data_IF_107553682097
#
_entry.id   IF_107553682097
#
_cell.length_a   1.000
_cell.length_b   1.000
_cell.length_c   1.000
_cell.angle_alpha   90.00
_cell.angle_beta   90.00
_cell.angle_gamma   90.00
#
_symmetry.space_group_name_H-M   'P 1'
#
loop_
_entity.id
_entity.type
_entity.pdbx_description
1 polymer ?
#
# COMPACT_ATOMS: atom_id res chain seq x y z
N UNK A 1 18.48 45.06 -28.55
CA UNK A 1 17.39 44.84 -27.54
C UNK A 1 16.64 43.97 -27.69
N UNK A 2 16.71 42.32 -27.67
CA UNK A 2 15.76 41.44 -27.56
C UNK A 2 14.64 41.29 -26.43
N UNK A 3 13.27 41.33 -27.08
CA UNK A 3 12.40 41.28 -25.97
C UNK A 3 12.83 39.95 -24.61
N UNK A 4 12.77 40.48 -23.96
CA UNK A 4 12.25 40.03 -22.16
C UNK A 4 10.89 39.38 -22.58
N UNK A 5 10.81 37.68 -23.19
CA UNK A 5 9.52 37.25 -22.80
C UNK A 5 9.49 37.25 -21.21
N UNK A 6 9.15 37.66 -20.54
CA UNK A 6 8.35 37.68 -19.76
C UNK A 6 7.00 37.17 -19.86
N UNK A 7 6.80 35.26 -19.39
CA UNK A 7 5.64 35.21 -19.44
C UNK A 7 4.13 35.45 -18.86
N UNK A 8 3.69 35.99 -19.58
CA UNK A 8 2.42 37.06 -19.51
C UNK A 8 1.38 35.85 -18.73
N UNK A 9 1.50 35.04 -18.75
CA UNK A 9 0.32 33.73 -17.93
C UNK A 9 0.22 33.57 -16.60
N UNK A 10 -0.56 34.09 -16.20
CA UNK A 10 -0.80 33.77 -14.48
C UNK A 10 -1.94 32.71 -14.91
N UNK A 11 -2.08 31.87 -13.59
CA UNK A 11 -2.61 30.71 -13.72
C UNK A 11 -2.93 30.69 -12.27
N UNK A 12 -4.67 31.35 -12.04
CA UNK A 12 -5.44 31.12 -10.84
C UNK A 12 -6.53 30.54 -10.48
N UNK A 13 -6.56 29.12 -9.63
CA UNK A 13 -7.71 28.34 -9.23
C UNK A 13 -7.99 27.92 -8.21
N UNK A 14 -8.85 28.34 -7.61
CA UNK A 14 -9.93 28.27 -6.62
C UNK A 14 -11.07 26.94 -6.68
N UNK A 15 -10.55 26.13 -5.95
CA UNK A 15 -11.90 25.29 -5.97
C UNK A 15 -12.30 24.20 -4.50
N UNK A 16 -13.73 24.40 -4.43
CA UNK A 16 -13.96 23.91 -3.23
C UNK A 16 -14.13 22.63 -3.60
N UNK A 17 -13.62 21.78 -2.61
CA UNK A 17 -13.74 19.84 -2.65
C UNK A 17 -13.78 19.71 -3.77
N UNK A 18 -12.87 19.56 -4.49
CA UNK A 18 -12.44 18.65 -5.63
C UNK A 18 -12.17 17.47 -5.20
N UNK A 19 -12.72 16.66 -6.13
CA UNK A 19 -12.58 14.76 -5.58
C UNK A 19 -12.55 14.08 -7.02
N UNK A 20 -11.33 13.34 -6.74
CA UNK A 20 -10.97 12.64 -7.94
C UNK A 20 -11.55 11.50 -7.45
N UNK A 21 -12.05 10.31 -8.31
CA UNK A 21 -12.56 8.43 -8.01
C UNK A 21 -12.19 7.88 -9.14
N UNK A 22 -11.60 6.82 -8.05
CA UNK A 22 -10.84 5.66 -9.23
C UNK A 22 -11.66 4.43 -8.93
N UNK A 23 -12.33 4.30 -9.40
CA UNK A 23 -13.02 2.70 -9.68
C UNK A 23 -12.49 1.98 -9.92
N UNK A 24 -12.39 0.23 -8.09
CA UNK A 24 -11.81 -0.82 -8.18
C UNK A 24 -12.41 -1.87 -8.65
N UNK A 25 -11.85 -2.61 -9.03
CA UNK A 25 -12.90 -4.22 -9.56
C UNK A 25 -11.59 -4.87 -8.92
N UNK A 26 -12.48 -5.86 -8.37
CA UNK A 26 -12.30 -7.13 -8.00
C UNK A 26 -11.88 -8.16 -9.15
N UNK A 27 -10.98 -8.89 -9.45
CA UNK A 27 -10.19 -9.72 -10.52
C UNK A 27 -12.01 -11.06 -10.40
N UNK A 28 -12.46 -10.91 -12.29
CA UNK A 28 -13.69 -11.51 -12.56
C UNK A 28 -15.49 -11.08 -12.04
N UNK A 29 -15.30 -10.23 -11.76
CA UNK A 29 -16.55 -9.80 -11.18
C UNK A 29 -16.78 -7.91 -12.46
N UNK A 30 -17.95 -8.06 -12.92
CA UNK A 30 -18.10 -7.17 -13.75
C UNK A 30 -18.82 -5.59 -13.57
N UNK A 31 -19.21 -5.66 -12.34
CA UNK A 31 -19.35 -4.87 -10.57
C UNK A 31 -17.95 -4.31 -10.58
N UNK A 32 -18.34 -2.62 -9.91
CA UNK A 32 -16.76 -2.30 -9.11
C UNK A 32 -17.29 -1.89 -8.14
N UNK A 33 -16.86 -2.99 -7.03
CA UNK A 33 -16.74 -3.31 -6.06
C UNK A 33 -16.23 -2.58 -4.57
N UNK A 34 -15.76 -1.20 -5.34
CA UNK A 34 -15.08 -0.58 -4.15
C UNK A 34 -14.36 1.32 -5.41
N UNK A 35 -14.46 1.80 -4.68
CA UNK A 35 -13.55 3.31 -5.07
C UNK A 35 -12.46 3.67 -4.14
N UNK A 36 -11.42 4.00 -4.72
CA UNK A 36 -10.51 5.28 -3.67
C UNK A 36 -11.17 6.47 -4.00
N UNK A 37 -11.08 7.76 -3.50
CA UNK A 37 -11.82 8.43 -3.32
C UNK A 37 -10.18 9.46 -2.87
N UNK A 38 -9.50 10.50 -3.91
CA UNK A 38 -8.87 11.53 -3.24
C UNK A 38 -9.92 12.85 -3.41
N UNK A 39 -10.11 13.46 -1.91
CA UNK A 39 -10.42 14.80 -1.60
C UNK A 39 -9.62 15.61 -1.29
N UNK A 40 -9.69 16.64 -2.50
CA UNK A 40 -8.56 17.85 -2.26
C UNK A 40 -9.04 18.77 -0.99
N UNK A 41 -10.07 18.73 -0.83
CA UNK A 41 -10.89 19.81 0.47
C UNK A 41 -10.78 21.42 -0.09
N UNK A 42 -10.30 22.00 0.57
CA UNK A 42 -10.63 23.51 -0.64
C UNK A 42 -8.93 23.75 -0.95
N UNK A 43 -8.81 23.56 -2.13
CA UNK A 43 -7.79 23.73 -3.10
C UNK A 43 -7.56 25.27 -4.36
N UNK A 44 -6.50 25.30 -3.74
CA UNK A 44 -5.65 26.33 -5.01
C UNK A 44 -4.71 26.70 -5.09
N UNK A 45 -4.45 27.01 -6.68
CA UNK A 45 -3.39 27.08 -7.22
C UNK A 45 -2.75 28.15 -7.43
N UNK A 46 -1.64 29.11 -7.38
CA UNK A 46 -2.05 30.58 -8.24
C UNK A 46 -0.63 30.77 -8.26
N UNK A 47 -0.29 31.41 -9.44
CA UNK A 47 1.18 31.49 -10.22
C UNK A 47 1.63 32.68 -9.33
N UNK A 48 2.77 32.73 -8.73
CA UNK A 48 3.37 33.93 -8.33
C UNK A 48 4.32 34.60 -9.10
N UNK A 49 3.95 36.10 -9.02
CA UNK A 49 4.30 37.30 -9.78
C UNK A 49 6.14 37.32 -8.96
N UNK A 50 7.00 37.52 -10.09
CA UNK A 50 8.08 37.79 -9.48
C UNK A 50 8.66 39.10 -8.97
N UNK A 51 8.18 39.44 -7.73
CA UNK A 51 8.25 40.81 -7.32
C UNK A 51 9.85 41.30 -7.05
N UNK A 52 10.68 40.44 -6.96
CA UNK A 52 12.24 40.05 -6.69
C UNK A 52 13.46 40.06 -7.63
N UNK A 53 14.46 41.20 -7.61
CA UNK A 53 15.55 40.73 -8.64
C UNK A 53 16.42 39.74 -8.01
N UNK A 54 15.95 38.60 -7.53
CA UNK A 54 17.18 36.88 -7.18
C UNK A 54 17.24 36.59 -8.68
N UNK A 55 18.38 36.61 -8.89
CA UNK A 55 18.91 36.20 -10.26
C UNK A 55 18.10 34.33 -10.10
N UNK A 56 18.26 33.82 -9.86
CA UNK A 56 17.29 32.19 -9.32
C UNK A 56 15.60 32.46 -9.11
N UNK A 57 15.12 33.15 -8.75
CA UNK A 57 14.22 33.72 -9.31
C UNK A 57 13.52 33.79 -10.48
N UNK A 58 14.38 34.80 -11.20
CA UNK A 58 14.02 34.66 -13.14
C UNK A 58 13.78 33.51 -13.73
N UNK A 59 14.82 32.64 -13.10
CA UNK A 59 15.36 31.41 -13.96
C UNK A 59 13.85 30.34 -13.58
N UNK A 60 12.68 30.41 -13.02
CA UNK A 60 11.84 29.77 -12.94
C UNK A 60 11.06 30.36 -12.68
N UNK A 61 9.19 29.75 -13.44
CA UNK A 61 8.16 29.87 -13.19
C UNK A 61 7.51 29.40 -12.10
N UNK A 62 7.04 29.91 -10.80
CA UNK A 62 6.75 29.67 -9.38
C UNK A 62 4.97 29.26 -9.22
N UNK A 63 4.86 28.31 -9.15
CA UNK A 63 3.47 27.91 -8.51
C UNK A 63 3.25 27.67 -7.33
N UNK A 64 1.98 27.97 -6.67
CA UNK A 64 2.02 27.46 -5.09
C UNK A 64 0.65 27.04 -5.39
N UNK A 65 0.37 26.28 -4.80
CA UNK A 65 -0.55 25.15 -4.36
C UNK A 65 -0.85 24.82 -3.33
N UNK A 66 -1.90 24.97 -2.58
CA UNK A 66 -2.33 24.74 -1.60
C UNK A 66 -3.89 23.79 -1.08
N UNK A 67 -3.51 23.05 -0.27
CA UNK A 67 -5.02 22.32 -0.20
C UNK A 67 -5.49 22.29 1.52
N UNK A 68 -6.62 22.69 1.92
CA UNK A 68 -6.94 22.70 2.96
C UNK A 68 -7.76 21.39 3.88
N UNK A 69 -8.28 20.55 4.39
CA UNK A 69 -8.81 19.27 4.11
C UNK A 69 -8.72 18.17 3.77
N UNK A 70 -7.19 17.74 3.18
CA UNK A 70 -7.45 17.43 1.79
C UNK A 70 -7.23 15.70 2.80
N UNK A 71 -7.87 14.71 1.94
CA UNK A 71 -7.89 13.60 2.48
C UNK A 71 -7.87 12.03 1.17
N UNK A 72 -7.59 11.25 1.63
CA UNK A 72 -7.34 10.08 0.86
C UNK A 72 -8.66 9.13 1.29
N UNK A 73 -9.51 8.00 0.46
CA UNK A 73 -9.78 7.25 1.32
C UNK A 73 -10.44 6.17 0.21
N UNK A 74 -10.49 4.57 0.85
CA UNK A 74 -11.38 4.00 -0.20
C UNK A 74 -13.11 3.70 0.30
N UNK A 75 -13.62 3.42 -0.01
CA UNK A 75 -15.63 3.08 -0.29
C UNK A 75 -16.47 1.85 -1.14
N UNK A 76 -16.99 0.85 -0.16
CA UNK A 76 -17.32 -0.09 -0.62
C UNK A 76 -18.86 0.60 -1.42
N UNK A 77 -18.66 -0.17 -2.70
CA UNK A 77 -20.02 0.05 -3.45
C UNK A 77 -21.08 -0.81 -2.46
N UNK A 78 -22.40 -0.27 -1.83
CA UNK A 78 -23.22 -0.81 -0.91
C UNK A 78 -24.09 -1.94 -1.92
N UNK A 79 -24.70 -2.61 -1.41
CA UNK A 79 -25.27 -3.46 -2.02
C UNK A 79 -26.82 -3.20 -3.16
N UNK A 80 -26.89 -2.12 -3.07
CA UNK A 80 -27.92 -0.79 -3.15
C UNK A 80 -27.99 -0.55 -4.82
N UNK A 81 -26.82 -0.68 -5.50
CA UNK A 81 -26.42 -0.11 -6.85
C UNK A 81 -26.79 -1.01 -7.82
N UNK A 82 -28.33 -1.00 -8.13
CA UNK A 82 -28.85 -1.83 -9.47
C UNK A 82 -28.25 -1.44 -10.52
N UNK A 83 -27.52 -1.82 -11.49
CA UNK A 83 -27.36 -1.33 -13.10
C UNK A 83 -25.89 0.23 -12.45
N UNK A 84 -24.93 -0.05 -13.09
CA UNK A 84 -24.46 0.84 -13.58
C UNK A 84 -24.83 1.24 -15.13
N UNK A 85 -25.95 2.48 -15.01
CA UNK A 85 -26.30 3.20 -15.84
C UNK A 85 -25.83 4.18 -15.98
N UNK A 86 -25.15 4.89 -16.45
CA UNK A 86 -24.75 6.91 -16.48
C UNK A 86 -25.75 7.13 -16.64
N UNK A 87 -25.95 8.66 -16.57
CA UNK A 87 -26.69 9.50 -16.06
C UNK A 87 -27.62 9.68 -14.76
N UNK A 88 -27.36 10.39 -13.91
CA UNK A 88 -27.66 11.60 -12.98
C UNK A 88 -26.97 12.28 -11.80
N UNK A 89 -26.72 13.18 -11.70
CA UNK A 89 -26.00 13.88 -10.44
C UNK A 89 -27.62 14.17 -9.72
N UNK A 90 -27.80 13.86 -8.47
CA UNK A 90 -28.26 14.70 -7.50
C UNK A 90 -27.34 15.31 -6.02
N UNK A 91 -26.65 16.19 -6.27
CA UNK A 91 -26.36 16.79 -5.56
C UNK A 91 -27.35 17.77 -5.06
N UNK A 92 -28.05 17.05 -3.73
CA UNK A 92 -29.12 18.24 -3.40
C UNK A 92 -28.57 18.62 -1.35
N UNK A 93 -28.22 19.64 -1.04
CA UNK A 93 -27.77 20.00 0.33
C UNK A 93 -28.70 20.02 1.19
N UNK A 94 -28.28 19.32 2.39
CA UNK A 94 -28.93 19.99 3.86
C UNK A 94 -28.09 19.69 4.54
N UNK A 95 -27.78 20.74 5.33
CA UNK A 95 -27.27 20.75 6.79
C UNK A 95 -28.35 20.54 7.54
N UNK A 96 -28.50 19.33 8.72
CA UNK A 96 -28.91 19.75 9.95
C UNK A 96 -28.38 18.87 10.76
N UNK A 97 -28.55 19.08 12.43
CA UNK A 97 -27.44 18.43 13.27
C UNK A 97 -28.28 17.77 13.94
N UNK A 98 -27.74 16.69 14.23
CA UNK A 98 -27.19 15.31 15.97
C UNK A 98 -28.63 14.47 15.91
N UNK A 99 -28.07 13.63 16.84
CA UNK A 99 -27.02 13.00 17.72
C UNK A 99 -27.16 11.43 16.49
N UNK A 100 -25.99 10.67 17.06
CA UNK A 100 -25.72 9.01 17.14
C UNK A 100 -26.69 8.34 15.84
N UNK A 101 -25.47 8.09 15.00
CA UNK A 101 -26.50 6.55 14.18
C UNK A 101 -25.52 6.58 12.90
N UNK A 102 -24.31 6.19 13.32
CA UNK A 102 -22.93 6.09 12.45
C UNK A 102 -23.31 5.70 11.14
N UNK A 103 -23.22 6.64 9.96
CA UNK A 103 -23.19 6.48 8.69
C UNK A 103 -22.33 6.57 8.22
N UNK A 104 -20.54 6.52 8.93
CA UNK A 104 -18.78 6.40 8.24
C UNK A 104 -18.85 5.04 8.12
N UNK A 105 -19.57 4.10 8.26
CA UNK A 105 -19.10 2.62 8.68
C UNK A 105 -18.62 2.26 7.35
N UNK A 106 -18.65 2.73 6.15
CA UNK A 106 -17.98 2.18 4.99
C UNK A 106 -16.90 3.03 4.08
N UNK A 107 -15.96 3.97 5.32
CA UNK A 107 -15.11 4.65 4.78
C UNK A 107 -13.48 4.80 5.51
N UNK A 108 -12.73 3.85 4.63
CA UNK A 108 -11.75 3.22 4.86
C UNK A 108 -10.67 4.36 4.75
N UNK A 109 -10.28 5.17 5.66
CA UNK A 109 -9.24 6.52 5.48
C UNK A 109 -7.95 5.70 4.88
N UNK A 110 -7.13 5.86 3.90
CA UNK A 110 -6.19 6.07 3.94
C UNK A 110 -4.88 7.44 4.53
N UNK A 111 -4.97 8.20 4.31
CA UNK A 111 -5.01 9.61 4.93
C UNK A 111 -5.92 10.69 5.02
N UNK A 112 -5.82 10.86 6.51
CA UNK A 112 -6.47 11.41 6.98
C UNK A 112 -6.47 13.13 6.46
N UNK A 113 -7.79 13.44 7.20
CA UNK A 113 -7.55 14.79 6.85
C UNK A 113 -6.34 16.16 7.08
N UNK A 114 -5.83 16.25 6.28
CA UNK A 114 -4.60 17.23 6.62
C UNK A 114 -4.26 18.56 5.27
N UNK A 115 -3.73 19.58 5.92
CA UNK A 115 -4.08 21.00 5.18
C UNK A 115 -2.62 20.24 4.18
N UNK A 116 -1.86 20.93 2.86
CA UNK A 116 -0.81 20.84 2.18
C UNK A 116 -0.58 22.67 1.73
N UNK A 117 0.65 22.50 1.78
CA UNK A 117 1.01 24.03 0.80
C UNK A 117 2.32 23.12 -0.07
N UNK A 118 2.45 23.36 -1.21
CA UNK A 118 3.62 23.27 -2.33
C UNK A 118 3.82 24.05 -2.87
N UNK A 119 5.07 24.13 -3.30
CA UNK A 119 5.64 25.19 -3.85
C UNK A 119 6.54 24.33 -5.13
N UNK A 120 6.20 24.72 -6.43
CA UNK A 120 6.92 24.24 -7.32
C UNK A 120 7.51 25.47 -8.22
N UNK A 121 8.67 25.13 -8.70
CA UNK A 121 9.35 25.96 -9.42
C UNK A 121 9.80 25.42 -10.59
N UNK A 122 9.50 25.85 -11.91
CA UNK A 122 9.76 24.99 -13.25
C UNK A 122 10.31 26.05 -14.11
N UNK A 123 11.62 25.47 -14.23
CA UNK A 123 12.53 25.98 -15.21
C UNK A 123 11.75 26.75 -16.63
N UNK A 124 12.27 28.07 -17.09
CA UNK A 124 11.82 28.80 -18.11
C UNK A 124 12.14 28.38 -19.16
N UNK A 125 13.45 28.16 -18.96
CA UNK A 125 14.40 27.81 -20.08
C UNK A 125 15.47 26.01 -19.47
N UNK A 126 15.71 25.37 -20.55
CA UNK A 126 16.58 24.69 -20.04
C UNK A 126 17.75 25.09 -19.74
N UNK A 127 18.17 24.57 -18.48
CA UNK A 127 19.85 24.99 -17.81
C UNK A 127 20.62 23.48 -17.93
N UNK A 128 22.22 23.39 -17.75
CA UNK A 128 22.79 22.70 -17.69
C UNK A 128 22.93 22.53 -16.33
N UNK A 129 23.28 22.97 -15.32
CA UNK A 129 23.26 23.29 -14.14
C UNK A 129 21.93 23.47 -13.26
N UNK A 130 20.71 23.50 -13.53
CA UNK A 130 20.04 23.88 -12.92
C UNK A 130 18.63 22.73 -13.21
N UNK A 131 17.82 22.20 -12.44
CA UNK A 131 17.22 20.81 -12.34
C UNK A 131 15.84 21.84 -13.02
N UNK A 132 15.40 21.24 -14.02
CA UNK A 132 14.12 21.38 -14.64
C UNK A 132 12.40 21.68 -13.66
N UNK A 133 12.91 20.89 -12.73
CA UNK A 133 11.60 21.39 -11.53
C UNK A 133 12.67 20.72 -10.36
N UNK A 134 12.04 21.94 -9.31
CA UNK A 134 11.89 22.00 -8.13
C UNK A 134 10.49 21.80 -7.21
N UNK A 135 10.24 21.07 -6.80
CA UNK A 135 9.10 20.60 -6.02
C UNK A 135 9.87 20.91 -3.96
N UNK A 136 8.73 21.58 -3.33
CA UNK A 136 9.12 21.73 -1.68
C UNK A 136 7.86 21.25 -1.40
N UNK A 137 7.67 20.38 -0.51
CA UNK A 137 5.93 20.43 -0.05
C UNK A 137 6.20 20.14 1.43
N UNK A 138 5.11 21.37 2.06
CA UNK A 138 4.98 21.28 3.37
C UNK A 138 3.41 20.57 4.04
N UNK A 139 3.30 19.49 4.95
CA UNK A 139 2.16 19.21 5.59
C UNK A 139 2.69 19.22 6.65
N UNK A 140 1.59 20.07 7.56
CA UNK A 140 1.79 20.40 8.65
C UNK A 140 1.14 19.10 10.08
N UNK A 141 0.59 18.44 9.70
CA UNK A 141 -0.28 17.38 10.45
C UNK A 141 -0.24 16.43 9.27
N UNK A 142 -0.01 15.24 9.17
CA UNK A 142 -0.39 13.70 8.60
C UNK A 142 -0.36 12.68 9.06
N UNK A 143 -1.82 12.45 8.93
CA UNK A 143 -2.11 10.65 9.62
C UNK A 143 -2.30 9.89 8.12
N UNK A 144 -1.38 8.85 8.67
CA UNK A 144 -1.16 7.82 7.31
C UNK A 144 -1.60 6.20 7.91
N UNK A 145 -2.57 5.28 7.48
CA UNK A 145 -3.03 4.49 7.83
C UNK A 145 -2.90 3.26 7.10
N UNK A 146 -2.70 1.86 7.95
CA UNK A 146 -2.50 0.68 7.10
C UNK A 146 -2.81 -0.05 8.14
N UNK A 147 -3.36 -1.25 7.11
CA UNK A 147 -4.00 -2.43 7.55
C UNK A 147 -3.46 -3.37 6.12
N UNK A 148 -3.69 -4.75 6.40
CA UNK A 148 -4.07 -5.76 5.87
C UNK A 148 -4.99 -5.41 4.32
N UNK A 149 -6.11 -5.31 4.97
CA UNK A 149 -6.82 -4.57 3.59
C UNK A 149 -6.88 -3.29 2.92
N UNK A 150 -6.04 -2.45 3.41
CA UNK A 150 -5.95 -1.05 2.88
C UNK A 150 -4.73 -1.49 2.14
N UNK A 151 -3.31 -2.09 2.41
CA UNK A 151 -2.22 -2.79 1.99
C UNK A 151 -3.44 -3.63 0.46
N UNK A 152 -4.03 -4.28 0.57
CA UNK A 152 -4.49 -5.08 -0.30
C UNK A 152 -4.94 -3.99 -1.16
N UNK A 153 -5.74 -3.35 -0.98
CA UNK A 153 -6.96 -2.05 -1.96
C UNK A 153 -5.21 -1.67 -2.57
N UNK A 154 -4.70 -0.92 -1.85
CA UNK A 154 -3.54 0.50 -2.54
C UNK A 154 -2.92 -0.60 -3.46
N UNK A 155 -2.13 -2.02 -3.36
CA UNK A 155 -1.74 -2.87 -4.55
C UNK A 155 -2.62 -3.40 -5.94
N UNK A 156 -4.03 -3.03 -5.77
CA UNK A 156 -5.54 -3.25 -6.67
C UNK A 156 -5.13 -1.46 -7.28
N UNK A 157 -4.96 -0.51 -6.67
CA UNK A 157 -5.01 1.09 -6.82
C UNK A 157 -3.67 1.13 -8.11
N UNK A 158 -2.69 0.39 -7.67
CA UNK A 158 -1.19 0.93 -8.39
C UNK A 158 -1.32 -0.26 -9.40
N UNK A 159 -2.12 -1.24 -9.37
CA UNK A 159 -1.84 -2.14 -10.47
C UNK A 159 -2.73 -1.62 -11.85
N UNK A 160 -3.52 -1.27 -11.73
CA UNK A 160 -4.30 -0.14 -12.87
C UNK A 160 -3.91 1.31 -13.25
N UNK A 161 -2.79 1.31 -12.72
CA UNK A 161 -2.17 2.40 -12.54
C UNK A 161 -0.94 2.52 -13.59
N UNK A 162 -0.22 0.90 -13.11
CA UNK A 162 0.63 0.52 -13.87
C UNK A 162 0.27 -0.28 -15.29
N UNK A 163 -0.89 -0.58 -15.29
CA UNK A 163 -1.59 -1.43 -17.10
C UNK A 163 -1.75 -0.24 -17.78
N UNK A 164 -1.97 1.09 -16.99
CA UNK A 164 -2.51 1.86 -17.68
C UNK A 164 -1.26 2.76 -18.25
N UNK A 165 0.14 2.78 -17.86
CA UNK A 165 1.59 3.16 -18.34
C UNK A 165 1.85 2.32 -18.98
N UNK A 166 1.64 1.15 -19.02
CA UNK A 166 1.86 0.11 -20.13
C UNK A 166 1.27 0.00 -21.31
N UNK A 167 0.43 0.70 -21.48
CA UNK A 167 -0.66 0.61 -22.90
C UNK A 167 0.02 2.35 -23.55
N UNK A 168 0.71 2.58 -22.54
CA UNK A 168 1.65 3.75 -23.77
C UNK A 168 2.66 2.89 -24.46
N UNK A 169 3.29 1.95 -24.68
CA UNK A 169 3.51 0.70 -25.45
C UNK A 169 2.86 -0.43 -25.90
N UNK A 170 3.19 -0.35 -26.85
CA UNK A 170 2.55 -1.65 -28.05
C UNK A 170 2.05 -2.76 -27.60
N UNK A 171 0.82 -3.04 -27.82
CA UNK A 171 -0.04 -4.31 -27.12
C UNK A 171 0.44 -5.56 -27.95
N UNK A 172 1.41 -6.19 -27.28
CA UNK A 172 1.57 -8.07 -27.41
C UNK A 172 0.67 -8.83 -27.15
N UNK A 173 -0.22 -9.22 -27.58
CA UNK A 173 -0.54 -10.74 -27.95
C UNK A 173 -0.62 -11.33 -26.72
N UNK A 174 -1.94 -11.62 -26.06
CA UNK A 174 -1.96 -13.30 -25.10
C UNK A 174 -1.15 -13.92 -24.91
N UNK A 175 -1.06 -13.82 -23.57
CA UNK A 175 -0.96 -14.89 -22.54
C UNK A 175 -1.79 -14.66 -21.31
N UNK A 176 -2.66 -15.27 -20.70
CA UNK A 176 -3.65 -15.10 -19.39
C UNK A 176 -2.56 -14.26 -18.63
N UNK A 177 -2.48 -13.10 -18.40
CA UNK A 177 -1.53 -12.85 -17.89
C UNK A 177 -1.78 -13.17 -15.99
N UNK A 178 -1.26 -13.45 -15.28
CA UNK A 178 -1.58 -13.60 -13.83
C UNK A 178 -1.08 -12.43 -13.43
N UNK A 179 -2.46 -11.97 -12.86
CA UNK A 179 -2.63 -10.40 -12.16
C UNK A 179 -1.15 -10.47 -11.10
N UNK A 180 -0.82 -9.17 -10.94
CA UNK A 180 0.43 -9.56 -10.11
C UNK A 180 -0.57 -9.52 -8.50
N UNK A 181 0.07 -10.74 -7.67
CA UNK A 181 -0.24 -11.12 -6.57
C UNK A 181 0.85 -9.97 -5.49
N UNK A 182 0.71 -9.64 -4.67
CA UNK A 182 1.65 -9.21 -3.47
C UNK A 182 2.22 -10.15 -3.38
N UNK A 183 2.60 -11.53 -3.20
CA UNK A 183 3.18 -12.47 -3.13
C UNK A 183 3.61 -12.92 -4.47
N UNK A 184 3.76 -12.47 -5.71
CA UNK A 184 4.56 -12.53 -6.96
C UNK A 184 5.27 -11.29 -7.52
N UNK A 185 6.55 -12.04 -7.66
CA UNK A 185 7.32 -13.33 -7.93
C UNK A 185 7.43 -13.90 -6.28
N UNK A 186 7.33 -14.70 -6.33
CA UNK A 186 7.86 -15.39 -4.83
C UNK A 186 9.42 -16.12 -4.98
N UNK A 187 10.27 -15.92 -3.95
CA UNK A 187 11.19 -16.21 -3.60
C UNK A 187 11.47 -17.70 -3.19
N UNK A 188 10.36 -18.06 -2.69
CA UNK A 188 10.40 -19.34 -2.40
C UNK A 188 8.70 -19.63 -2.04
N UNK A 189 8.14 -20.77 -2.31
CA UNK A 189 6.71 -21.06 -2.27
C UNK A 189 6.75 -22.83 -1.75
N UNK A 190 6.57 -23.32 -0.78
CA UNK A 190 6.50 -24.43 -0.06
C UNK A 190 5.57 -25.13 0.53
N UNK A 191 4.81 -26.33 0.87
CA UNK A 191 4.22 -26.61 1.66
C UNK A 191 4.88 -27.05 2.94
N UNK A 192 4.05 -26.82 3.85
CA UNK A 192 4.52 -26.32 5.43
C UNK A 192 3.67 -26.84 6.46
N UNK A 193 4.19 -26.99 7.42
CA UNK A 193 3.22 -26.99 9.15
C UNK A 193 3.45 -25.53 9.81
N UNK A 194 2.26 -24.50 10.56
CA UNK A 194 2.21 -23.50 11.39
C UNK A 194 1.80 -24.38 12.58
N UNK A 195 2.57 -23.86 13.56
CA UNK A 195 1.85 -24.41 14.65
C UNK A 195 0.57 -23.27 15.59
N UNK A 196 -0.30 -23.94 15.60
CA UNK A 196 -1.69 -22.86 15.82
C UNK A 196 -1.81 -23.11 17.06
N UNK A 197 -2.03 -22.35 18.00
CA UNK A 197 -2.77 -23.01 19.14
C UNK A 197 -4.16 -22.26 19.38
N UNK A 198 -4.91 -23.04 19.83
CA UNK A 198 -6.55 -23.19 20.03
C UNK A 198 -6.81 -24.04 21.59
N UNK A 199 -8.20 -23.62 21.97
CA UNK A 199 -8.78 -23.94 23.38
C UNK A 199 -8.86 -22.88 23.83
N UNK A 200 -9.60 -22.91 25.26
CA UNK A 200 -9.37 -22.03 26.08
C UNK A 200 -8.30 -21.95 26.37
N UNK A 201 -7.87 -20.11 26.72
CA UNK A 201 -6.77 -19.66 26.43
C UNK A 201 -5.47 -20.16 26.08
N UNK A 202 -5.67 -20.42 24.52
CA UNK A 202 -4.94 -20.78 24.12
C UNK A 202 -4.13 -21.79 24.25
N UNK A 203 -4.49 -22.77 25.47
CA UNK A 203 -3.84 -23.67 25.93
C UNK A 203 -2.94 -24.83 25.07
N UNK A 204 -3.79 -25.39 24.11
CA UNK A 204 -3.55 -26.48 23.65
C UNK A 204 -2.62 -26.22 21.89
N UNK A 205 -1.50 -26.23 21.64
CA UNK A 205 -0.61 -25.96 20.57
C UNK A 205 -0.97 -27.62 19.23
N UNK A 206 -1.32 -27.06 18.09
CA UNK A 206 -1.76 -27.97 17.28
C UNK A 206 -0.99 -27.52 15.85
N UNK A 207 -0.40 -28.97 14.99
CA UNK A 207 0.51 -28.74 13.82
C UNK A 207 -1.14 -28.62 12.82
N UNK A 208 -0.69 -27.28 12.18
CA UNK A 208 -2.15 -27.19 10.67
C UNK A 208 -1.00 -27.27 9.55
N UNK A 209 -1.74 -27.96 8.55
CA UNK A 209 -1.06 -27.96 6.92
C UNK A 209 -1.11 -26.65 6.84
N UNK A 210 -0.47 -26.16 5.46
CA UNK A 210 -0.10 -24.54 5.07
C UNK A 210 0.54 -24.93 4.43
N UNK A 211 0.61 -23.54 3.40
CA UNK A 211 1.45 -23.14 2.03
C UNK A 211 1.92 -22.31 2.01
N UNK A 212 3.41 -22.07 2.46
CA UNK A 212 4.39 -20.88 2.91
C UNK A 212 4.59 -19.98 1.27
N UNK A 213 5.03 -18.62 1.40
CA UNK A 213 4.98 -18.10 0.03
C UNK A 213 6.43 -16.50 0.87
N UNK A 214 7.41 -16.27 0.26
CA UNK A 214 8.23 -15.67 0.49
C UNK A 214 8.61 -14.51 -0.58
N UNK A 215 7.48 -13.58 -0.95
CA UNK A 215 7.94 -12.66 -1.66
C UNK A 215 8.42 -11.33 -0.77
N UNK A 216 10.06 -11.31 -1.07
CA UNK A 216 10.30 -10.89 0.49
C UNK A 216 10.60 -9.72 0.76
N UNK A 217 10.86 -8.80 1.81
CA UNK A 217 10.42 -9.15 2.83
C UNK A 217 9.15 -9.54 3.65
N UNK A 218 8.35 -10.01 3.07
CA UNK A 218 6.89 -10.83 3.70
C UNK A 218 6.97 -12.28 3.05
N UNK A 219 6.68 -12.75 4.57
CA UNK A 219 6.38 -14.56 4.53
C UNK A 219 4.61 -14.66 4.46
N UNK A 220 4.09 -15.04 3.53
CA UNK A 220 2.39 -15.48 3.25
C UNK A 220 2.30 -16.86 3.85
N UNK A 221 1.20 -16.96 4.40
CA UNK A 221 0.94 -18.25 4.73
C UNK A 221 -0.75 -18.63 4.25
N UNK A 222 -0.82 -20.01 3.47
CA UNK A 222 -1.82 -20.24 2.52
C UNK A 222 -2.44 -21.02 3.02
N UNK A 223 -3.73 -21.57 3.10
CA UNK A 223 -4.19 -23.01 3.44
C UNK A 223 -3.88 -23.94 2.59
N UNK A 224 -3.66 -23.78 1.13
CA UNK A 224 -3.07 -24.68 0.25
C UNK A 224 -2.22 -23.49 -0.72
N UNK A 225 -2.02 -24.66 -1.36
CA UNK A 225 -0.96 -23.99 -3.09
C UNK A 225 -1.89 -23.33 -3.77
N UNK A 226 -3.46 -23.95 -3.83
CA UNK A 226 -4.70 -23.21 -4.60
C UNK A 226 -5.33 -22.48 -4.22
N UNK A 227 -5.01 -21.64 -2.90
CA UNK A 227 -5.72 -20.41 -2.24
C UNK A 227 -5.51 -19.62 -2.77
N UNK A 228 -6.57 -18.73 -3.52
CA UNK A 228 -6.51 -17.35 -3.73
C UNK A 228 -6.19 -16.02 -2.95
N UNK A 229 -5.93 -16.17 -1.35
CA UNK A 229 -5.95 -15.56 -0.64
C UNK A 229 -5.09 -15.92 0.53
N UNK A 230 -4.46 -15.29 1.17
CA UNK A 230 -3.50 -15.93 2.61
C UNK A 230 -4.28 -16.06 3.71
N UNK A 231 -4.14 -16.54 4.87
CA UNK A 231 -4.73 -17.05 6.28
C UNK A 231 -3.98 -15.65 6.95
N UNK A 232 -2.70 -15.86 6.76
CA UNK A 232 -1.63 -15.09 7.82
C UNK A 232 -0.24 -14.42 6.90
N UNK A 233 0.21 -13.59 7.65
CA UNK A 233 1.55 -12.63 6.83
C UNK A 233 2.31 -12.21 7.66
N UNK A 234 3.29 -12.41 7.70
CA UNK A 234 4.49 -11.71 8.45
C UNK A 234 5.89 -10.94 7.84
N UNK A 235 6.21 -9.44 8.30
CA UNK A 235 7.23 -9.15 7.72
C UNK A 235 8.25 -10.01 8.56
N UNK A 236 9.40 -10.34 7.66
CA UNK A 236 10.68 -10.59 8.43
C UNK A 236 11.54 -9.32 8.89
N UNK A 237 11.10 -8.41 8.38
CA UNK A 237 12.33 -6.92 8.94
C UNK A 237 12.30 -7.12 10.44
N UNK A 238 13.33 -6.82 11.22
CA UNK A 238 14.00 -7.02 12.33
C UNK A 238 13.42 -8.49 13.24
N UNK A 239 13.21 -9.14 12.33
CA UNK A 239 13.13 -10.87 12.98
C UNK A 239 14.08 -11.54 13.06
N UNK A 240 14.01 -12.69 13.99
CA UNK A 240 15.28 -13.52 13.50
C UNK A 240 14.81 -14.90 13.62
N UNK A 241 15.02 -15.71 12.89
CA UNK A 241 14.91 -16.80 12.26
C UNK A 241 16.03 -18.28 13.25
N UNK A 242 15.46 -18.65 14.18
CA UNK A 242 15.50 -19.78 14.92
C UNK A 242 15.72 -21.25 15.07
N UNK A 243 16.69 -21.96 14.58
CA UNK A 243 16.26 -23.11 14.33
C UNK A 243 15.71 -23.94 16.03
N UNK A 244 14.45 -24.43 16.17
CA UNK A 244 13.86 -25.27 17.54
C UNK A 244 14.44 -26.81 17.09
N UNK A 245 15.19 -26.74 18.09
CA UNK A 245 15.18 -28.21 18.60
C UNK A 245 14.02 -29.27 18.66
N UNK A 246 14.17 -30.55 18.05
CA UNK A 246 12.82 -31.24 18.01
C UNK A 246 12.90 -31.92 19.44
N UNK A 247 13.58 -31.32 20.44
CA UNK A 247 13.19 -31.82 21.73
C UNK A 247 12.07 -30.84 22.39
N UNK A 248 12.01 -29.67 21.79
CA UNK A 248 11.08 -29.15 22.30
C UNK A 248 9.56 -28.63 21.76
N UNK A 249 9.25 -29.19 20.37
CA UNK A 249 8.38 -29.43 19.78
C UNK A 249 7.88 -30.63 19.80
N UNK A 250 7.57 -31.42 20.82
CA UNK A 250 7.13 -33.04 20.61
C UNK A 250 8.04 -33.60 19.89
N UNK A 251 9.08 -33.27 19.66
CA UNK A 251 9.88 -34.22 18.66
C UNK A 251 9.66 -34.34 17.34
N UNK A 252 9.15 -32.99 17.15
CA UNK A 252 9.08 -32.46 15.51
C UNK A 252 10.21 -31.74 14.95
N UNK A 253 10.98 -32.61 13.54
CA UNK A 253 12.06 -32.14 13.02
C UNK A 253 11.88 -30.68 12.12
N UNK A 254 12.99 -30.14 12.10
CA UNK A 254 13.05 -29.31 10.79
C UNK A 254 11.90 -27.99 11.62
N UNK A 255 11.95 -27.32 12.54
CA UNK A 255 11.13 -26.34 12.54
C UNK A 255 11.96 -25.23 13.04
N UNK A 256 11.61 -24.24 12.56
CA UNK A 256 12.06 -23.17 12.93
C UNK A 256 11.22 -21.74 13.46
N UNK A 257 11.67 -21.28 14.19
CA UNK A 257 10.74 -20.14 14.93
C UNK A 257 11.41 -18.80 14.66
N UNK A 258 10.20 -17.80 14.81
CA UNK A 258 10.18 -16.34 14.24
C UNK A 258 10.17 -15.71 15.03
N UNK A 259 10.66 -14.18 15.82
CA UNK A 259 10.75 -13.86 17.00
C UNK A 259 11.09 -12.30 17.01
N UNK A 260 10.49 -11.46 17.08
CA UNK A 260 10.69 -9.79 16.75
C UNK A 260 12.15 -9.69 17.50
N UNK A 261 12.13 -10.50 18.99
CA UNK A 261 13.21 -9.88 19.77
C UNK A 261 14.51 -10.76 20.10
N UNK A 262 15.82 -10.26 20.17
CA UNK A 262 16.71 -11.10 20.53
C UNK A 262 16.64 -11.87 21.57
N UNK A 263 16.64 -13.01 21.59
CA UNK A 263 16.11 -13.44 23.04
C UNK A 263 16.89 -14.98 22.39
N UNK A 264 17.32 -15.31 24.01
CA UNK A 264 17.58 -16.38 24.27
C UNK A 264 17.22 -17.70 23.84
N UNK A 265 17.29 -18.94 23.36
CA UNK A 265 16.88 -20.08 22.92
C UNK A 265 16.43 -20.87 24.17
N UNK A 266 17.41 -20.46 25.12
CA UNK A 266 17.45 -21.69 26.46
C UNK A 266 16.07 -20.83 27.13
N UNK A 267 15.35 -19.80 27.07
CA UNK A 267 14.46 -19.54 27.61
C UNK A 267 12.53 -19.71 26.62
N UNK A 268 12.93 -20.59 25.77
CA UNK A 268 12.09 -20.75 24.85
C UNK A 268 11.23 -21.86 25.65
N UNK A 269 10.30 -21.66 26.41
CA UNK A 269 9.20 -21.91 27.33
C UNK A 269 8.36 -21.27 25.74
N UNK A 270 7.66 -22.26 25.07
CA UNK A 270 6.51 -21.75 23.67
C UNK A 270 6.22 -20.81 24.52
N UNK A 271 6.69 -19.04 24.35
CA UNK A 271 5.84 -18.37 24.44
C UNK A 271 5.00 -17.84 23.40
N UNK A 272 3.79 -17.66 23.26
CA UNK A 272 2.60 -16.63 21.99
C UNK A 272 3.40 -16.00 21.36
N UNK A 273 4.38 -15.17 21.60
CA UNK A 273 5.53 -14.84 20.73
C UNK A 273 5.86 -15.04 19.68
N UNK A 274 6.06 -16.69 19.70
CA UNK A 274 6.89 -17.45 18.34
C UNK A 274 5.89 -18.01 17.31
N UNK A 275 5.86 -17.49 15.76
CA UNK A 275 5.56 -18.59 14.71
C UNK A 275 6.39 -19.29 14.30
N UNK A 276 6.13 -20.90 14.80
CA UNK A 276 6.82 -21.55 14.54
C UNK A 276 6.39 -22.75 13.09
N UNK A 277 7.07 -22.28 12.52
CA UNK A 277 7.13 -23.28 11.30
C UNK A 277 7.54 -24.50 10.99
N UNK A 278 7.12 -25.61 10.36
CA UNK A 278 8.11 -26.83 9.76
C UNK A 278 7.59 -27.33 8.71
N UNK A 279 8.90 -27.34 7.99
CA UNK A 279 8.89 -27.68 6.58
C UNK A 279 9.24 -28.89 6.20
N UNK A 280 8.79 -29.42 4.97
CA UNK A 280 9.36 -31.05 4.42
C UNK A 280 10.47 -30.84 3.95
N UNK A 281 11.35 -31.90 3.90
CA UNK A 281 12.67 -32.14 3.68
C UNK A 281 12.20 -33.10 2.25
N UNK A 282 12.48 -32.34 1.19
CA UNK A 282 12.55 -32.92 0.29
C UNK A 282 14.34 -32.34 -0.44
N UNK A 283 15.15 -33.27 -0.70
CA UNK A 283 16.32 -32.76 -0.90
C UNK A 283 16.68 -31.41 -1.60
N UNK A 284 17.73 -30.75 -1.08
CA UNK A 284 17.09 -29.42 -1.65
C UNK A 284 16.97 -27.78 -1.24
N UNK A 285 15.75 -28.12 -1.44
CA UNK A 285 14.72 -27.08 -1.24
C UNK A 285 14.71 -26.51 0.25
N UNK A 286 14.45 -27.90 1.50
CA UNK A 286 14.45 -27.20 2.36
C UNK A 286 16.07 -26.28 2.96
N UNK A 287 16.83 -26.60 2.42
CA UNK A 287 18.22 -25.72 2.44
C UNK A 287 18.03 -24.36 1.77
N UNK A 288 17.65 -24.58 0.62
CA UNK A 288 17.26 -23.11 -0.11
C UNK A 288 16.22 -22.02 0.62
N UNK A 289 14.93 -22.79 1.08
CA UNK A 289 14.16 -21.85 2.02
C UNK A 289 14.93 -21.63 3.81
N UNK A 290 15.70 -22.33 3.99
CA UNK A 290 15.91 -22.11 5.63
C UNK A 290 17.44 -20.52 4.96
N UNK A 291 18.28 -20.89 4.09
CA UNK A 291 18.97 -19.47 3.55
C UNK A 291 18.28 -19.01 3.12
N UNK A 292 17.11 -19.06 2.40
CA UNK A 292 16.41 -17.34 1.80
C UNK A 292 15.71 -16.66 3.12
N UNK A 293 15.39 -17.35 3.96
CA UNK A 293 14.67 -16.77 5.44
C UNK A 293 15.73 -16.25 6.42
N UNK A 294 17.15 -17.01 6.36
CA UNK A 294 18.03 -16.47 7.36
C UNK A 294 18.85 -15.48 6.95
N UNK A 295 19.34 -15.40 5.26
CA UNK A 295 19.72 -13.98 4.69
C UNK A 295 19.41 -12.64 4.88
N UNK A 296 17.80 -12.83 5.34
CA UNK A 296 16.99 -11.84 5.04
C UNK A 296 17.07 -11.04 7.02
N UNK A 297 17.35 -12.09 7.97
CA UNK A 297 18.41 -11.26 9.11
C UNK A 297 18.81 -10.31 9.22
N UNK A 298 19.67 -10.31 8.06
CA UNK A 298 21.07 -9.76 8.22
C UNK A 298 21.42 -7.92 7.69
N UNK A 299 20.11 -7.90 7.05
CA UNK A 299 20.22 -6.91 6.10
C UNK A 299 18.92 -5.50 6.81
#
# INVERSE_FOLDING_TARGET
>A
MALEEQSRFAFDIDLDAPKVRVPLRTTGSDRCDSHFILDFGHFTLHTAESQSDEKRQNLYSRFYISGRDIAAFFTDCGSDFGSCSMLKPNFDSQIMSSPIGNKDENMCYLIDRCGMAVLVNQIKVPHPSYPSTLISIQVPNLGIHFSSERNFRIMELLSLLYETMGTCSQPTTDSLQSKPVPWSPSDLATEGRILVWKGIGNSVATWSPCFLVLSGSYLYVFESAKSQSYQRYLSMAGRQVLDVPSTYIGGSAFCIALSTKRMDIQKTHLNQEYTILQYPLQSQEGSDAKKSLTFRDGN
#
